data_IF_548948938270
#
_entry.id   IF_548948938270
#
_cell.length_a   1.000
_cell.length_b   1.000
_cell.length_c   1.000
_cell.angle_alpha   90.00
_cell.angle_beta   90.00
_cell.angle_gamma   90.00
#
_symmetry.space_group_name_H-M   'P 1'
#
loop_
_entity.id
_entity.type
_entity.pdbx_description
1 polymer ?
#
# COMPACT_ATOMS: atom_id res chain seq x y z
N UNK A 1 -0.50 29.80 30.31
CA UNK A 1 0.96 29.35 30.43
C UNK A 1 1.44 29.20 29.24
N UNK A 2 3.10 30.10 29.63
CA UNK A 2 3.76 29.96 28.62
C UNK A 2 4.18 28.64 27.72
N UNK A 3 4.25 28.37 26.80
CA UNK A 3 4.75 27.13 25.89
C UNK A 3 5.66 26.56 26.09
N UNK A 4 6.50 26.65 27.63
CA UNK A 4 7.68 26.18 27.71
C UNK A 4 8.01 24.51 27.67
N UNK A 5 8.66 24.70 27.25
CA UNK A 5 9.82 23.12 27.46
C UNK A 5 9.62 22.54 28.99
N UNK A 6 9.32 21.67 28.80
CA UNK A 6 9.24 20.49 29.69
C UNK A 6 10.16 19.44 29.41
N UNK A 7 10.23 18.45 28.05
CA UNK A 7 10.81 17.54 27.87
C UNK A 7 10.67 17.27 26.26
N UNK A 8 12.33 17.20 25.70
CA UNK A 8 12.20 16.79 24.16
C UNK A 8 12.65 15.76 23.72
N UNK A 9 12.53 14.80 23.30
CA UNK A 9 13.50 13.79 22.22
C UNK A 9 14.49 14.56 21.12
N UNK A 10 15.52 13.71 20.46
CA UNK A 10 16.29 14.09 19.84
C UNK A 10 15.37 13.99 18.49
N UNK A 11 14.42 12.74 18.47
CA UNK A 11 13.88 12.77 17.24
C UNK A 11 12.76 13.46 16.90
N UNK A 12 12.16 14.23 18.43
CA UNK A 12 11.77 15.55 17.69
C UNK A 12 11.87 16.68 16.71
N UNK A 13 13.09 16.82 18.02
CA UNK A 13 14.03 17.95 16.71
C UNK A 13 14.38 17.44 15.61
N UNK A 14 15.02 16.36 15.01
CA UNK A 14 15.37 15.86 13.98
C UNK A 14 14.55 16.19 12.80
N UNK A 15 13.10 15.52 13.28
CA UNK A 15 11.74 15.73 12.64
C UNK A 15 11.34 16.92 12.36
N UNK A 16 11.40 17.90 13.38
CA UNK A 16 10.99 19.22 13.49
C UNK A 16 11.96 20.37 12.64
N UNK A 17 13.13 19.98 12.31
CA UNK A 17 13.60 20.31 10.89
C UNK A 17 13.72 19.68 9.69
N UNK A 18 13.57 18.75 9.67
CA UNK A 18 13.06 17.99 8.15
C UNK A 18 12.04 18.68 7.83
N UNK A 19 10.94 18.85 8.77
CA UNK A 19 9.78 19.92 8.02
C UNK A 19 9.49 21.13 7.99
N UNK A 20 10.79 21.96 8.71
CA UNK A 20 10.82 23.35 8.89
C UNK A 20 11.78 24.06 7.70
N UNK A 21 12.29 22.86 6.96
CA UNK A 21 13.68 23.13 6.16
C UNK A 21 14.41 24.09 6.74
N UNK A 22 14.54 23.78 8.03
CA UNK A 22 15.58 24.95 8.83
C UNK A 22 16.38 24.23 10.46
N UNK A 23 17.69 24.55 10.39
CA UNK A 23 17.96 23.98 11.82
C UNK A 23 17.22 24.89 13.19
N UNK A 24 16.11 24.82 13.43
CA UNK A 24 15.57 25.14 14.98
C UNK A 24 16.30 25.03 16.01
N UNK A 25 16.93 26.57 16.30
CA UNK A 25 17.65 26.88 17.71
C UNK A 25 16.88 26.47 18.55
N UNK A 26 15.85 26.74 19.02
CA UNK A 26 15.32 26.26 19.86
C UNK A 26 13.64 25.33 19.38
N UNK A 27 12.96 24.70 20.14
CA UNK A 27 11.78 23.71 19.71
C UNK A 27 10.86 24.52 19.89
N UNK A 28 10.19 25.46 20.42
CA UNK A 28 9.36 26.68 20.56
C UNK A 28 8.99 27.23 19.31
N UNK A 29 10.01 27.40 18.62
CA UNK A 29 10.24 28.20 16.90
C UNK A 29 9.48 26.84 15.78
N UNK A 30 9.23 25.66 16.38
CA UNK A 30 8.39 25.15 15.40
C UNK A 30 6.90 25.45 15.48
N UNK A 31 6.30 26.42 16.81
CA UNK A 31 5.26 26.65 16.68
C UNK A 31 4.83 28.17 15.31
N UNK A 32 6.01 28.21 14.99
CA UNK A 32 6.07 29.28 14.17
C UNK A 32 5.86 28.77 12.70
N UNK A 33 6.14 27.55 12.68
CA UNK A 33 6.13 26.50 11.18
C UNK A 33 4.60 26.38 10.60
N UNK A 34 4.34 27.27 9.69
CA UNK A 34 2.67 27.04 8.81
C UNK A 34 2.38 25.80 8.99
N UNK A 35 3.11 24.40 8.62
CA UNK A 35 2.49 23.14 8.85
C UNK A 35 2.09 22.95 9.82
N UNK A 36 2.89 23.47 11.28
CA UNK A 36 2.23 23.55 12.76
C UNK A 36 1.04 24.45 13.15
N UNK A 37 0.59 25.33 11.74
CA UNK A 37 -0.61 26.61 12.66
C UNK A 37 -1.92 25.31 13.02
N UNK A 38 -2.15 24.42 12.39
CA UNK A 38 -3.21 23.73 13.49
C UNK A 38 -3.36 23.52 14.61
N UNK A 39 -2.31 22.75 14.58
CA UNK A 39 -1.67 22.42 15.60
C UNK A 39 -1.47 23.49 16.90
N UNK A 40 -0.88 24.58 16.82
CA UNK A 40 -1.00 25.52 17.27
C UNK A 40 -2.09 26.42 17.97
N UNK A 41 -3.34 26.44 16.92
CA UNK A 41 -4.43 26.74 16.96
C UNK A 41 -5.39 26.14 18.08
N UNK A 42 -5.04 24.47 17.46
CA UNK A 42 -5.90 23.88 18.74
C UNK A 42 -5.28 23.80 20.09
N UNK A 43 -3.94 23.75 20.75
CA UNK A 43 -3.24 24.31 21.65
C UNK A 43 -4.35 25.75 22.49
N UNK A 44 -3.80 26.83 21.54
CA UNK A 44 -4.35 27.92 21.86
C UNK A 44 -5.87 28.19 22.54
N UNK A 45 -6.85 27.45 21.58
CA UNK A 45 -8.57 27.29 21.82
C UNK A 45 -8.21 26.85 22.73
N UNK A 46 -8.19 25.18 23.28
CA UNK A 46 -8.29 24.54 24.37
C UNK A 46 -7.77 25.03 25.64
N UNK A 47 -6.47 26.21 25.94
CA UNK A 47 -5.84 27.14 26.94
C UNK A 47 -6.81 28.50 27.40
N UNK A 48 -7.58 28.86 25.78
CA UNK A 48 -8.35 29.90 26.30
C UNK A 48 -10.21 29.87 26.84
N UNK A 49 -10.19 28.43 26.70
CA UNK A 49 -11.31 27.83 27.03
C UNK A 49 -11.53 26.71 27.10
N UNK A 50 -10.40 26.21 28.30
CA UNK A 50 -10.85 24.93 29.08
C UNK A 50 -12.38 23.64 28.85
N UNK A 51 -13.23 23.19 28.27
CA UNK A 51 -14.23 22.53 28.40
C UNK A 51 -13.70 21.28 28.52
N UNK A 52 -14.71 20.34 29.33
CA UNK A 52 -14.89 18.80 29.67
C UNK A 52 -15.31 18.29 28.49
N UNK A 53 -15.55 18.86 26.65
CA UNK A 53 -16.19 17.88 26.45
C UNK A 53 -15.48 18.21 25.00
N UNK A 54 -14.37 18.80 24.87
CA UNK A 54 -13.74 19.34 23.68
C UNK A 54 -13.11 18.22 23.44
N UNK A 55 -12.54 18.03 22.36
CA UNK A 55 -11.64 17.05 21.48
C UNK A 55 -10.30 17.45 21.88
N UNK A 56 -9.51 16.58 22.68
CA UNK A 56 -8.33 16.89 23.36
C UNK A 56 -7.20 16.11 22.82
N UNK A 57 -7.15 14.97 21.32
CA UNK A 57 -6.67 15.19 20.31
C UNK A 57 -6.67 15.37 19.39
N UNK A 58 -5.71 15.50 18.62
CA UNK A 58 -5.52 16.73 17.18
C UNK A 58 -4.64 15.31 16.45
N UNK A 59 -4.46 15.17 15.00
CA UNK A 59 -3.64 14.76 14.22
C UNK A 59 -3.65 15.19 13.09
N UNK A 60 -2.45 15.86 12.39
CA UNK A 60 -1.80 16.64 11.40
C UNK A 60 -1.31 15.70 10.19
N UNK A 61 -1.26 15.82 9.03
CA UNK A 61 -0.97 15.00 7.86
C UNK A 61 0.25 16.05 7.72
N UNK A 62 1.63 16.14 7.21
CA UNK A 62 2.32 16.52 6.83
C UNK A 62 3.41 16.24 5.81
N UNK A 63 3.12 16.65 4.30
CA UNK A 63 3.94 16.26 3.35
C UNK A 63 4.68 17.20 3.05
N UNK A 64 6.44 16.48 3.39
CA UNK A 64 7.28 17.55 2.99
C UNK A 64 8.72 16.62 2.63
N UNK A 65 9.15 17.15 1.34
CA UNK A 65 10.77 16.57 0.95
C UNK A 65 10.19 14.98 0.50
N UNK A 66 9.42 14.98 0.52
CA UNK A 66 9.04 13.45 -0.40
C UNK A 66 8.95 12.50 0.56
N UNK A 67 8.51 12.98 2.14
CA UNK A 67 8.59 12.75 3.81
C UNK A 67 6.79 12.48 3.57
N UNK A 68 6.22 11.84 4.83
CA UNK A 68 5.09 11.88 5.21
C UNK A 68 5.07 11.80 6.76
N UNK A 69 5.06 12.88 7.38
CA UNK A 69 4.55 13.04 8.70
C UNK A 69 3.76 13.05 9.59
N UNK A 70 3.33 12.19 10.24
CA UNK A 70 2.18 12.48 11.58
C UNK A 70 2.47 13.09 12.42
N UNK A 71 1.74 14.49 12.70
CA UNK A 71 1.74 15.34 13.98
C UNK A 71 0.80 14.97 14.64
N UNK A 72 0.76 14.25 15.78
CA UNK A 72 -0.37 14.37 16.93
C UNK A 72 -0.26 15.38 18.11
N UNK A 73 -1.07 15.90 18.77
CA UNK A 73 -0.96 16.69 19.65
C UNK A 73 -2.04 16.26 20.92
N UNK A 74 -1.77 15.62 22.04
CA UNK A 74 -2.52 15.42 23.17
C UNK A 74 -2.74 16.99 24.47
N UNK A 75 -3.92 16.88 24.66
CA UNK A 75 -3.95 17.75 25.49
C UNK A 75 -4.48 17.34 27.03
N UNK A 76 -4.01 17.28 28.05
CA UNK A 76 -4.12 16.83 29.01
C UNK A 76 -5.35 17.47 30.50
N UNK A 77 -5.74 16.88 31.28
CA UNK A 77 -6.30 17.62 32.17
C UNK A 77 -6.03 19.18 33.16
N UNK A 78 -4.54 19.17 33.19
CA UNK A 78 -3.83 20.08 33.65
C UNK A 78 -3.65 20.90 32.24
N UNK A 79 -4.35 20.98 31.23
CA UNK A 79 -3.62 21.98 30.09
C UNK A 79 -2.04 21.69 29.77
N UNK A 80 -1.42 21.02 30.15
CA UNK A 80 -0.22 20.67 29.34
C UNK A 80 -0.65 19.47 28.61
N UNK A 81 0.35 19.88 27.33
CA UNK A 81 -0.03 18.96 26.36
C UNK A 81 1.32 18.15 25.48
N UNK A 82 1.61 17.31 24.76
CA UNK A 82 2.23 16.33 24.40
C UNK A 82 2.13 16.49 23.06
N UNK A 83 3.28 16.90 22.17
CA UNK A 83 3.27 16.79 20.50
C UNK A 83 4.17 15.17 19.78
N UNK A 84 3.67 14.20 19.28
CA UNK A 84 4.27 13.62 19.01
C UNK A 84 4.73 13.79 17.15
N UNK A 85 5.91 13.43 16.75
CA UNK A 85 5.87 13.56 15.07
C UNK A 85 6.43 11.92 15.02
N UNK A 86 6.03 11.50 13.80
CA UNK A 86 6.09 9.90 13.30
C UNK A 86 6.31 10.28 12.12
N UNK A 87 7.55 9.52 11.54
CA UNK A 87 7.70 9.40 10.16
C UNK A 87 7.03 8.25 9.41
N UNK A 88 5.69 8.62 8.82
CA UNK A 88 5.21 6.99 8.23
C UNK A 88 5.06 7.05 6.78
N UNK A 89 6.19 7.34 6.12
CA UNK A 89 6.63 7.46 4.72
C UNK A 89 5.79 5.89 4.24
N UNK A 90 6.94 4.95 4.83
CA UNK A 90 7.00 3.51 4.49
C UNK A 90 5.52 2.59 4.78
N UNK A 91 4.73 3.11 5.36
CA UNK A 91 3.56 2.79 6.09
C UNK A 91 2.49 3.45 4.57
N UNK A 92 2.65 4.79 4.24
CA UNK A 92 1.86 5.36 3.62
C UNK A 92 2.05 4.91 1.95
N UNK A 93 3.40 4.07 1.82
CA UNK A 93 3.86 3.98 0.80
C UNK A 93 3.33 2.58 0.03
N UNK A 94 3.70 1.78 1.67
CA UNK A 94 2.88 0.24 1.64
C UNK A 94 1.41 0.89 1.22
N UNK A 95 0.86 1.30 2.04
CA UNK A 95 -0.70 1.89 1.12
C UNK A 95 -0.89 2.17 -0.14
N UNK A 96 -0.39 2.82 -0.08
CA UNK A 96 -0.58 2.88 -1.86
C UNK A 96 -0.10 2.15 -2.84
N UNK A 97 0.77 1.56 -2.80
CA UNK A 97 1.40 0.36 -3.26
C UNK A 97 0.27 -0.92 -3.61
N UNK A 98 0.05 -1.01 -2.17
CA UNK A 98 -1.04 -2.10 -1.83
C UNK A 98 -2.50 -2.02 -2.78
N UNK A 99 -2.75 -0.98 -2.72
CA UNK A 99 -4.31 -0.18 -3.29
C UNK A 99 -4.01 -0.24 -4.69
N UNK A 100 -2.70 0.29 -5.59
CA UNK A 100 -1.98 0.25 -6.57
C UNK A 100 -2.06 -1.23 -7.27
N UNK A 101 -2.01 -2.16 -6.69
CA UNK A 101 -1.62 -3.71 -6.95
C UNK A 101 -3.40 -4.28 -7.54
N UNK A 102 -4.30 -3.78 -6.36
CA UNK A 102 -5.47 -4.06 -6.39
C UNK A 102 -6.26 -4.02 -7.24
N UNK A 103 -5.97 -2.24 -7.46
CA UNK A 103 -6.56 -1.92 -9.15
C UNK A 103 -6.20 -2.30 -10.32
N UNK A 104 -4.76 -2.76 -10.43
CA UNK A 104 -4.67 -3.39 -11.79
C UNK A 104 -4.52 -4.56 -11.78
N UNK A 105 -4.98 -5.15 -10.43
CA UNK A 105 -6.07 -6.90 -10.55
C UNK A 105 -7.11 -7.00 -11.04
N UNK A 106 -7.99 -5.89 -10.57
CA UNK A 106 -8.97 -5.70 -11.07
C UNK A 106 -9.24 -5.34 -12.49
N UNK A 107 -8.53 -4.70 -12.91
CA UNK A 107 -8.42 -4.04 -14.01
C UNK A 107 -7.88 -5.28 -15.35
N UNK A 108 -6.64 -6.18 -14.60
CA UNK A 108 -6.28 -7.21 -15.27
C UNK A 108 -7.54 -8.88 -15.29
N UNK A 109 -8.31 -9.03 -14.07
CA UNK A 109 -9.29 -9.78 -14.60
C UNK A 109 -10.64 -8.94 -15.33
N UNK A 110 -11.04 -7.90 -15.24
CA UNK A 110 -12.08 -7.21 -15.86
C UNK A 110 -12.16 -7.49 -17.28
N UNK A 111 -10.92 -7.29 -17.66
CA UNK A 111 -10.85 -7.99 -19.53
C UNK A 111 -11.13 -8.94 -19.95
N UNK A 112 -10.31 -10.20 -19.20
CA UNK A 112 -10.71 -11.62 -20.00
C UNK A 112 -12.56 -11.85 -19.22
N UNK A 113 -12.69 -11.48 -18.60
CA UNK A 113 -14.02 -11.59 -18.09
C UNK A 113 -15.54 -10.84 -19.49
N UNK A 114 -15.18 -9.66 -19.52
CA UNK A 114 -15.30 -9.13 -20.67
C UNK A 114 -15.58 -9.38 -22.22
N UNK A 115 -14.52 -10.32 -22.38
CA UNK A 115 -14.16 -11.15 -23.67
C UNK A 115 -14.76 -12.20 -23.47
N UNK A 116 -14.99 -13.27 -22.18
CA UNK A 116 -15.74 -14.07 -22.30
C UNK A 116 -17.52 -14.05 -22.47
N UNK A 117 -17.70 -12.94 -21.49
CA UNK A 117 -19.44 -12.11 -21.28
C UNK A 117 -19.69 -11.74 -23.12
N UNK A 118 -19.11 -11.26 -23.54
CA UNK A 118 -19.07 -10.85 -25.43
C UNK A 118 -19.34 -11.83 -26.26
N UNK A 119 -18.13 -13.01 -26.02
CA UNK A 119 -18.52 -14.17 -26.86
C UNK A 119 -19.43 -14.65 -26.71
N UNK A 120 -20.05 -14.96 -25.61
CA UNK A 120 -20.99 -15.74 -24.85
C UNK A 120 -22.24 -15.22 -25.21
N UNK A 121 -22.71 -14.10 -25.03
CA UNK A 121 -23.58 -13.24 -25.12
C UNK A 121 -23.71 -12.92 -27.27
N UNK A 122 -22.92 -13.02 -27.57
CA UNK A 122 -23.02 -13.55 -29.23
C UNK A 122 -23.09 -14.48 -29.61
N UNK A 123 -23.16 -15.86 -28.60
CA UNK A 123 -23.62 -16.77 -29.13
C UNK A 123 -24.99 -17.18 -28.74
N UNK A 124 -25.73 -16.52 -27.60
CA UNK A 124 -26.68 -16.65 -27.24
C UNK A 124 -27.95 -16.38 -27.99
N UNK A 125 -27.79 -14.65 -28.38
CA UNK A 125 -28.35 -13.85 -29.08
C UNK A 125 -28.38 -14.15 -30.61
N UNK A 126 -27.65 -15.08 -31.00
CA UNK A 126 -27.84 -15.47 -32.59
C UNK A 126 -28.04 -16.70 -32.63
N UNK A 127 -29.69 -17.01 -32.78
CA UNK A 127 -30.28 -18.29 -33.29
C UNK A 127 -29.09 -19.21 -34.57
N UNK A 128 -28.87 -18.17 -35.40
CA UNK A 128 -28.45 -19.22 -36.70
C UNK A 128 -26.65 -18.53 -37.16
N UNK A 129 -26.04 -18.60 -35.74
CA UNK A 129 -24.85 -18.66 -35.97
C UNK A 129 -23.96 -20.06 -36.92
N UNK A 130 -23.21 -19.85 -37.49
CA UNK A 130 -22.60 -20.96 -38.34
C UNK A 130 -21.64 -21.61 -37.39
N UNK A 131 -21.80 -23.15 -37.54
CA UNK A 131 -21.04 -24.13 -36.24
C UNK A 131 -19.49 -23.61 -36.46
N UNK A 132 -18.66 -23.58 -37.12
CA UNK A 132 -17.02 -22.95 -37.28
C UNK A 132 -16.91 -21.81 -36.41
N UNK A 133 -17.89 -20.88 -36.75
CA UNK A 133 -17.79 -19.40 -35.59
C UNK A 133 -17.90 -19.79 -34.40
N UNK A 134 -19.37 -20.53 -33.98
CA UNK A 134 -19.55 -20.78 -32.69
C UNK A 134 -18.07 -21.49 -31.86
N UNK A 135 -18.07 -22.22 -32.74
CA UNK A 135 -16.73 -22.79 -32.12
C UNK A 135 -15.27 -22.22 -31.66
N UNK A 136 -15.27 -20.87 -33.07
CA UNK A 136 -13.94 -20.14 -32.21
C UNK A 136 -14.47 -19.16 -31.25
N UNK A 137 -15.63 -18.66 -30.99
CA UNK A 137 -15.70 -18.00 -29.90
C UNK A 137 -15.84 -18.95 -28.78
N UNK A 138 -16.06 -20.48 -28.55
CA UNK A 138 -15.44 -21.06 -27.53
C UNK A 138 -14.02 -21.20 -27.30
N UNK A 139 -13.24 -21.35 -28.14
CA UNK A 139 -11.75 -21.42 -28.13
C UNK A 139 -11.64 -20.56 -27.60
N UNK A 140 -12.00 -19.32 -27.93
CA UNK A 140 -11.60 -17.54 -27.66
C UNK A 140 -12.06 -17.53 -25.93
N UNK A 141 -13.49 -18.34 -25.57
CA UNK A 141 -13.63 -18.61 -24.12
C UNK A 141 -12.67 -18.92 -23.11
N UNK A 142 -12.41 -20.56 -23.81
CA UNK A 142 -11.30 -21.33 -23.07
C UNK A 142 -10.24 -20.68 -22.75
N UNK A 143 -9.49 -20.31 -24.03
CA UNK A 143 -8.46 -19.03 -24.15
C UNK A 143 -8.53 -18.57 -22.81
N UNK A 144 -9.55 -17.78 -22.72
CA UNK A 144 -9.50 -16.20 -21.75
C UNK A 144 -9.62 -16.47 -20.29
N UNK A 145 -10.38 -17.93 -20.34
CA UNK A 145 -10.62 -18.33 -18.72
C UNK A 145 -9.59 -19.66 -18.59
N UNK A 146 -8.21 -19.85 -19.11
CA UNK A 146 -7.12 -20.23 -18.87
C UNK A 146 -6.39 -19.49 -18.34
N UNK A 147 -6.27 -17.89 -19.09
CA UNK A 147 -5.49 -17.53 -18.67
C UNK A 147 -5.71 -16.61 -16.87
N UNK A 148 -7.57 -16.40 -16.82
CA UNK A 148 -7.80 -16.01 -15.71
C UNK A 148 -7.44 -16.54 -14.83
N UNK A 149 -7.16 -18.11 -14.86
CA UNK A 149 -6.36 -19.25 -13.89
C UNK A 149 -5.35 -19.22 -13.72
N UNK A 150 -4.02 -18.27 -14.46
CA UNK A 150 -3.48 -18.56 -14.12
C UNK A 150 -2.90 -17.27 -13.48
N UNK A 151 -3.71 -15.88 -13.71
CA UNK A 151 -3.68 -14.87 -13.30
C UNK A 151 -4.00 -14.88 -11.53
N UNK A 152 -5.36 -16.25 -11.55
CA UNK A 152 -5.43 -16.45 -9.97
C UNK A 152 -4.59 -16.84 -9.21
N UNK A 153 -3.64 -17.66 -9.89
CA UNK A 153 -2.57 -18.59 -8.98
C UNK A 153 -1.59 -17.81 -8.84
N UNK A 154 -1.30 -16.81 -9.82
CA UNK A 154 0.08 -15.99 -9.21
C UNK A 154 -0.89 -15.05 -8.40
N UNK A 155 -1.97 -14.21 -8.18
CA UNK A 155 -2.56 -13.47 -7.30
C UNK A 155 -2.83 -14.14 -5.66
N UNK A 156 -2.74 -15.69 -6.08
CA UNK A 156 -2.47 -16.21 -5.00
C UNK A 156 -1.09 -16.49 -4.24
N UNK A 157 0.01 -16.67 -5.03
CA UNK A 157 1.49 -16.76 -4.64
C UNK A 157 1.33 -15.88 -3.94
N UNK A 158 1.46 -14.71 -4.77
CA UNK A 158 2.31 -13.05 -4.05
C UNK A 158 1.21 -12.99 -2.64
N UNK A 159 0.14 -13.29 -2.54
CA UNK A 159 -0.74 -12.97 -0.99
C UNK A 159 -0.22 -14.32 0.25
N UNK A 160 0.16 -15.11 -0.86
CA UNK A 160 0.99 -16.21 0.60
C UNK A 160 2.47 -15.30 0.62
N UNK A 161 3.25 -14.85 0.06
CA UNK A 161 4.59 -14.18 0.45
C UNK A 161 4.15 -13.16 0.91
N UNK A 162 3.36 -12.21 0.99
CA UNK A 162 3.07 -11.26 1.63
C UNK A 162 2.79 -11.78 2.95
N UNK A 163 2.19 -12.78 3.26
CA UNK A 163 1.66 -13.55 4.46
C UNK A 163 3.09 -14.13 5.31
N UNK A 164 3.73 -14.82 4.57
CA UNK A 164 4.72 -15.74 4.84
C UNK A 164 6.26 -14.82 5.15
N UNK A 165 6.20 -13.44 4.43
CA UNK A 165 7.42 -12.75 4.99
C UNK A 165 8.39 -13.30 5.75
N UNK A 166 7.56 -13.11 6.95
CA UNK A 166 8.33 -13.05 8.84
C UNK A 166 8.32 -14.14 8.88
N UNK A 167 7.98 -15.82 8.12
CA UNK A 167 8.45 -17.12 8.39
C UNK A 167 8.84 -17.85 7.23
N UNK A 168 9.79 -17.01 6.14
CA UNK A 168 10.70 -17.90 5.18
C UNK A 168 11.65 -17.94 5.82
N UNK A 169 12.10 -19.28 6.10
CA UNK A 169 13.59 -19.98 6.74
C UNK A 169 14.24 -20.00 4.94
N UNK A 170 15.21 -19.32 5.10
CA UNK A 170 16.22 -18.76 3.90
C UNK A 170 17.11 -20.46 4.20
N UNK A 171 17.45 -21.13 3.15
CA UNK A 171 18.65 -22.01 3.42
C UNK A 171 19.43 -22.41 1.67
N UNK A 172 20.61 -22.56 1.90
CA UNK A 172 21.48 -23.12 0.66
C UNK A 172 20.93 -24.07 -0.14
N UNK A 173 20.48 -23.71 -1.07
CA UNK A 173 20.20 -24.58 -2.63
C UNK A 173 21.27 -24.35 -3.70
N UNK A 174 21.47 -25.86 -3.95
CA UNK A 174 22.66 -26.00 -4.90
C UNK A 174 21.74 -25.91 -6.40
N UNK A 175 21.79 -24.80 -6.95
CA UNK A 175 21.00 -24.23 -7.98
C UNK A 175 20.90 -25.26 -9.17
N UNK A 176 22.59 -26.15 -9.38
CA UNK A 176 22.69 -26.72 -10.42
C UNK A 176 21.95 -28.14 -10.26
N UNK A 177 21.72 -28.35 -9.12
CA UNK A 177 21.40 -29.81 -9.24
C UNK A 177 19.53 -29.67 -9.20
N UNK A 178 19.16 -28.46 -8.61
CA UNK A 178 18.26 -28.15 -8.31
C UNK A 178 17.63 -28.21 -9.95
N UNK A 179 18.19 -27.06 -11.12
CA UNK A 179 17.92 -27.05 -12.82
C UNK A 179 18.06 -29.00 -13.48
N UNK A 180 19.15 -29.62 -12.87
CA UNK A 180 19.46 -31.07 -13.34
C UNK A 180 17.88 -32.04 -13.30
N UNK A 181 17.36 -32.10 -11.75
CA UNK A 181 16.39 -32.64 -11.56
C UNK A 181 14.89 -32.16 -12.26
N UNK A 182 15.28 -30.35 -12.21
CA UNK A 182 14.23 -30.32 -13.00
C UNK A 182 13.99 -30.59 -14.94
N UNK A 183 15.31 -30.53 -15.64
CA UNK A 183 15.32 -30.72 -16.75
C UNK A 183 14.86 -32.46 -17.01
N UNK A 184 15.32 -33.44 -15.47
CA UNK A 184 14.87 -34.70 -16.01
C UNK A 184 13.68 -35.22 -15.82
N UNK A 185 13.24 -34.01 -15.03
CA UNK A 185 11.43 -34.54 -14.68
C UNK A 185 11.10 -33.91 -15.99
N UNK A 186 11.00 -32.77 -16.98
CA UNK A 186 10.20 -32.88 -18.25
C UNK A 186 11.70 -33.05 -19.60
N UNK A 187 12.07 -34.24 -19.30
CA UNK A 187 13.12 -34.57 -20.33
C UNK A 187 12.05 -35.44 -21.73
N UNK A 188 11.05 -36.00 -20.92
CA UNK A 188 9.78 -36.33 -21.99
C UNK A 188 9.75 -35.48 -22.97
N UNK A 189 9.03 -34.65 -22.75
CA UNK A 189 8.44 -33.25 -23.17
C UNK A 189 9.60 -32.42 -24.13
N UNK A 190 10.84 -32.39 -23.87
CA UNK A 190 11.70 -31.91 -24.30
C UNK A 190 12.23 -32.60 -25.29
N UNK A 191 12.05 -34.17 -25.59
CA UNK A 191 12.51 -34.84 -26.18
C UNK A 191 11.41 -34.97 -27.56
N UNK A 192 10.07 -34.97 -26.86
CA UNK A 192 8.78 -34.64 -27.76
C UNK A 192 9.34 -33.51 -28.81
N UNK A 193 9.35 -32.46 -28.33
CA UNK A 193 9.49 -31.01 -29.24
C UNK A 193 11.15 -30.82 -29.72
N UNK A 194 12.56 -32.12 -29.93
CA UNK A 194 13.27 -31.92 -30.43
C UNK A 194 14.31 -30.86 -29.71
N UNK A 195 14.18 -30.41 -28.60
CA UNK A 195 14.68 -29.69 -27.86
C UNK A 195 15.70 -30.59 -27.00
#
# INVERSE_FOLDING_TARGET
RDKKEILVNNLFTQYGNLISDSNLQATEEIFSICEFQKITDFINKAQKRPSYNEERRMSVHINKNGRTFIVECIIFQDLSFEISINDITQEEEQVRLKRQLTQNIAHELKTPVSSIQGYLETIVNNENIAPEKMQVFLERCYAQSNRLSRLLRDISVLTRMDEAANMIDMEKVDISMLVSNIVNEVSLELEQKQI
#
